data_IF_342057983289
#
_entry.id   IF_342057983289
#
_cell.length_a   1.000
_cell.length_b   1.000
_cell.length_c   1.000
_cell.angle_alpha   90.00
_cell.angle_beta   90.00
_cell.angle_gamma   90.00
#
_symmetry.space_group_name_H-M   'P 1'
#
loop_
_entity.id
_entity.type
_entity.pdbx_description
1 polymer ?
#
# COMPACT_ATOMS: atom_id res chain seq x y z
N UNK A 1 15.61 5.81 -21.63
CA UNK A 1 15.94 4.89 -20.34
C UNK A 1 15.72 3.69 -20.74
N UNK A 2 16.57 2.48 -20.39
CA UNK A 2 16.78 1.54 -20.06
C UNK A 2 15.61 0.72 -19.26
N UNK A 3 14.46 0.17 -19.46
CA UNK A 3 13.49 -0.42 -18.43
C UNK A 3 14.05 -1.34 -18.14
N UNK A 4 14.58 -1.93 -18.23
CA UNK A 4 15.07 -3.21 -18.14
C UNK A 4 16.07 -3.24 -17.16
N UNK A 5 16.78 -2.32 -16.88
CA UNK A 5 18.07 -1.92 -15.64
C UNK A 5 17.11 -1.09 -14.88
N UNK A 6 16.16 -0.33 -14.93
CA UNK A 6 15.88 0.46 -13.87
C UNK A 6 15.45 -0.37 -12.62
N UNK A 7 15.94 1.08 -11.74
CA UNK A 7 15.21 0.42 -10.00
C UNK A 7 14.01 1.64 -9.90
N UNK A 8 12.58 0.92 -9.88
CA UNK A 8 11.71 1.29 -9.69
C UNK A 8 12.05 2.49 -8.64
N UNK A 9 12.64 1.89 -7.46
CA UNK A 9 12.34 2.58 -6.30
C UNK A 9 12.86 3.53 -6.03
N UNK A 10 14.22 4.38 -6.86
CA UNK A 10 15.35 5.21 -6.69
C UNK A 10 15.31 6.11 -7.89
N UNK A 11 15.15 5.40 -9.08
CA UNK A 11 15.60 6.58 -9.91
C UNK A 11 14.52 7.49 -10.46
N UNK A 12 15.03 8.79 -10.27
CA UNK A 12 14.23 9.54 -10.07
C UNK A 12 13.20 10.71 -11.19
N UNK A 13 14.13 9.86 -12.27
CA UNK A 13 13.72 10.53 -13.79
C UNK A 13 12.27 9.92 -13.59
N UNK A 14 11.83 8.78 -13.24
CA UNK A 14 10.05 8.34 -13.02
C UNK A 14 9.30 9.05 -12.45
N UNK A 15 9.92 9.87 -11.64
CA UNK A 15 9.10 10.43 -10.92
C UNK A 15 7.90 11.59 -11.19
N UNK A 16 8.15 12.48 -12.33
CA UNK A 16 7.68 12.98 -13.16
C UNK A 16 6.90 12.57 -14.00
N UNK A 17 7.11 11.48 -14.87
CA UNK A 17 6.05 10.81 -15.73
C UNK A 17 6.45 8.91 -15.42
N UNK A 18 5.68 8.50 -14.33
CA UNK A 18 6.58 6.83 -14.58
C UNK A 18 5.45 6.27 -15.69
N UNK A 19 4.67 6.59 -16.33
CA UNK A 19 3.40 6.13 -17.24
C UNK A 19 4.58 5.43 -18.72
N UNK A 20 5.40 5.89 -18.76
CA UNK A 20 5.91 5.19 -19.84
C UNK A 20 6.57 4.01 -19.27
N UNK A 21 6.90 3.46 -18.20
CA UNK A 21 7.40 2.60 -17.20
C UNK A 21 6.51 1.81 -17.04
N UNK A 22 5.47 2.17 -16.51
CA UNK A 22 4.04 1.26 -16.18
C UNK A 22 3.82 0.44 -17.93
N UNK A 23 3.54 0.95 -18.58
CA UNK A 23 3.42 0.61 -19.67
C UNK A 23 4.68 -0.14 -20.77
N UNK A 24 5.45 -0.53 -19.75
CA UNK A 24 6.64 -1.44 -20.27
C UNK A 24 6.46 -2.19 -19.33
N UNK A 25 5.99 -2.46 -17.85
CA UNK A 25 5.53 -3.38 -17.07
C UNK A 25 4.19 -4.42 -17.20
N UNK A 26 3.03 -3.70 -18.04
CA UNK A 26 2.37 -4.31 -18.51
C UNK A 26 2.61 -5.74 -19.97
N UNK A 27 3.48 -4.85 -20.45
CA UNK A 27 3.83 -5.89 -22.13
C UNK A 27 3.94 -7.42 -20.96
N UNK A 28 3.84 -7.26 -19.86
CA UNK A 28 4.42 -8.88 -18.72
C UNK A 28 3.83 -8.64 -17.54
N UNK A 29 2.54 -9.16 -16.89
CA UNK A 29 1.48 -8.19 -16.09
C UNK A 29 2.28 -8.87 -14.70
N UNK A 30 3.14 -9.73 -14.94
CA UNK A 30 3.51 -10.65 -13.38
C UNK A 30 5.15 -10.39 -14.09
N UNK A 31 6.18 -9.37 -13.55
CA UNK A 31 7.77 -9.76 -14.04
C UNK A 31 8.03 -8.96 -12.86
N UNK A 32 9.13 -9.60 -12.57
CA UNK A 32 10.70 -10.05 -11.62
C UNK A 32 11.47 -8.59 -12.45
N UNK A 33 11.51 -7.73 -10.92
CA UNK A 33 12.49 -6.32 -11.26
C UNK A 33 13.17 -5.73 -10.43
N UNK A 34 14.77 -6.06 -10.82
CA UNK A 34 16.04 -5.28 -10.64
C UNK A 34 15.59 -3.94 -9.87
N UNK A 35 16.72 -4.01 -8.83
CA UNK A 35 18.10 -5.44 -8.81
C UNK A 35 17.22 -5.65 -7.12
N UNK A 36 15.85 -5.25 -6.56
CA UNK A 36 15.50 -5.93 -5.17
C UNK A 36 15.00 -7.20 -5.68
N UNK A 37 14.59 -7.86 -6.45
CA UNK A 37 14.03 -9.03 -6.85
C UNK A 37 12.61 -8.86 -6.05
N UNK A 38 12.01 -8.11 -6.53
CA UNK A 38 10.63 -7.67 -6.49
C UNK A 38 9.77 -8.30 -7.69
N UNK A 39 9.04 -8.66 -7.20
CA UNK A 39 7.77 -8.76 -8.32
C UNK A 39 6.56 -7.81 -8.28
N UNK A 40 6.84 -7.19 -9.93
CA UNK A 40 6.01 -6.26 -9.94
C UNK A 40 4.52 -6.88 -10.49
N UNK A 41 3.81 -6.73 -9.94
CA UNK A 41 1.85 -6.90 -10.39
C UNK A 41 1.50 -6.38 -11.24
N UNK A 42 1.02 -5.68 -12.31
CA UNK A 42 0.22 -4.74 -12.93
C UNK A 42 -0.50 -4.88 -14.14
N UNK A 43 -1.12 -5.99 -14.09
CA UNK A 43 -1.99 -6.30 -14.83
C UNK A 43 -3.62 -6.80 -13.64
N UNK A 44 -4.80 -6.28 -13.88
CA UNK A 44 -6.16 -6.15 -12.94
C UNK A 44 -6.71 -7.53 -12.66
N UNK A 45 -6.51 -8.46 -13.49
CA UNK A 45 -6.94 -9.84 -12.87
C UNK A 45 -5.52 -10.36 -12.16
N UNK A 46 -4.58 -10.32 -12.33
CA UNK A 46 -3.43 -10.83 -11.42
C UNK A 46 -3.13 -9.88 -9.99
N UNK A 47 -3.73 -8.80 -10.54
CA UNK A 47 -3.44 -7.77 -9.18
C UNK A 47 -4.55 -8.47 -7.99
N UNK A 48 -6.12 -8.26 -8.59
CA UNK A 48 -6.92 -8.73 -7.83
C UNK A 48 -6.83 -10.42 -7.29
N UNK A 49 -6.34 -11.22 -7.95
CA UNK A 49 -5.54 -12.57 -7.52
C UNK A 49 -5.21 -12.35 -6.39
N UNK A 50 -4.06 -11.52 -6.73
CA UNK A 50 -2.71 -11.54 -5.17
C UNK A 50 -3.21 -10.82 -4.32
N UNK A 51 -4.15 -9.85 -4.25
CA UNK A 51 -4.89 -9.23 -2.74
C UNK A 51 -5.82 -10.35 -2.19
N UNK A 52 -6.57 -11.26 -3.22
CA UNK A 52 -7.77 -12.19 -2.15
C UNK A 52 -7.43 -13.04 -1.62
N UNK A 53 -6.06 -13.72 -2.20
CA UNK A 53 -4.95 -14.99 -1.81
C UNK A 53 -4.27 -14.66 -0.64
N UNK A 54 -4.96 -14.17 0.63
CA UNK A 54 -4.68 -13.94 2.03
C UNK A 54 -3.52 -14.94 2.46
N UNK A 55 -3.98 -15.86 1.90
CA UNK A 55 -3.09 -17.59 2.16
C UNK A 55 -1.66 -17.92 2.17
N UNK A 56 -1.36 -17.08 0.50
CA UNK A 56 -0.23 -17.29 -0.25
C UNK A 56 0.44 -15.51 0.21
N UNK A 57 -0.53 -14.60 0.12
CA UNK A 57 0.25 -13.30 0.16
C UNK A 57 0.03 -12.62 1.94
N UNK A 58 1.25 -12.32 2.18
CA UNK A 58 1.13 -11.43 3.58
C UNK A 58 1.35 -10.00 3.58
N UNK A 59 0.76 -9.43 4.14
CA UNK A 59 0.14 -8.05 4.56
C UNK A 59 1.75 -7.09 5.52
N UNK A 60 2.62 -8.04 5.89
CA UNK A 60 3.34 -7.74 7.24
C UNK A 60 4.19 -6.26 6.66
N UNK A 61 4.37 -5.97 5.46
CA UNK A 61 4.95 -5.09 4.87
C UNK A 61 4.74 -4.35 3.98
N UNK A 62 3.43 -4.40 3.81
CA UNK A 62 2.10 -3.47 2.86
C UNK A 62 2.76 -1.99 2.88
N UNK A 63 3.44 -1.36 4.02
CA UNK A 63 3.20 -0.34 4.61
C UNK A 63 5.17 0.59 3.81
N UNK A 64 6.06 -0.68 4.02
CA UNK A 64 7.19 -0.31 3.49
C UNK A 64 7.94 -0.72 2.32
N UNK A 65 7.02 -1.96 1.57
CA UNK A 65 7.04 -2.02 0.22
C UNK A 65 7.93 -3.14 0.68
N UNK A 66 9.34 -2.95 -0.40
CA UNK A 66 10.43 -3.92 -0.30
C UNK A 66 11.17 -3.97 0.38
N UNK A 67 11.55 -2.36 1.37
CA UNK A 67 12.41 -2.19 2.38
C UNK A 67 11.36 -1.74 3.70
N UNK A 68 12.21 -2.46 4.73
CA UNK A 68 13.28 -3.25 4.91
C UNK A 68 12.74 -4.65 4.62
N UNK A 69 13.50 -5.98 3.96
CA UNK A 69 13.38 -6.70 3.40
C UNK A 69 13.62 -8.00 4.21
N UNK A 70 13.51 -8.96 4.72
CA UNK A 70 13.92 -10.09 5.83
C UNK A 70 15.47 -9.89 5.84
N UNK A 71 15.30 -10.09 7.35
CA UNK A 71 17.17 -10.10 7.41
C UNK A 71 17.64 -11.35 7.29
N UNK A 72 16.87 -12.13 6.41
CA UNK A 72 17.89 -13.70 6.33
C UNK A 72 16.85 -14.21 5.06
N UNK A 73 17.71 -14.28 3.79
CA UNK A 73 16.49 -15.33 2.59
C UNK A 73 15.38 -16.14 3.35
N UNK A 74 14.23 -15.99 2.48
CA UNK A 74 13.37 -16.95 2.65
C UNK A 74 13.82 -18.25 2.11
N UNK A 75 13.29 -19.53 2.96
CA UNK A 75 13.31 -20.77 2.19
C UNK A 75 12.33 -21.60 2.73
N UNK A 76 12.09 -22.19 1.67
CA UNK A 76 10.45 -23.11 1.74
C UNK A 76 9.35 -22.87 1.18
N UNK A 77 8.68 -23.42 2.02
CA UNK A 77 7.17 -23.43 0.74
C UNK A 77 6.36 -21.99 1.59
N UNK A 78 6.50 -21.82 3.02
CA UNK A 78 6.17 -21.64 4.04
C UNK A 78 7.11 -20.41 4.76
N UNK A 79 6.90 -19.44 4.90
CA UNK A 79 7.74 -18.42 5.70
C UNK A 79 7.02 -17.66 6.76
N UNK A 80 6.15 -17.98 7.08
CA UNK A 80 4.87 -17.65 8.14
C UNK A 80 6.03 -17.33 9.60
N UNK A 81 6.43 -18.96 10.61
CA UNK A 81 7.52 -18.36 11.26
C UNK A 81 8.51 -17.74 11.40
N UNK A 82 8.96 -17.04 9.89
CA UNK A 82 9.78 -16.06 9.78
C UNK A 82 9.78 -14.49 9.77
N UNK A 83 8.43 -14.62 8.78
CA UNK A 83 7.73 -13.48 9.31
C UNK A 83 7.16 -12.98 10.57
N UNK A 84 7.02 -13.57 11.18
CA UNK A 84 6.58 -13.47 12.70
C UNK A 84 7.83 -13.06 13.94
N UNK A 85 9.00 -14.25 13.16
CA UNK A 85 10.08 -13.83 13.94
C UNK A 85 10.80 -12.44 14.13
N UNK A 86 10.64 -12.36 12.82
CA UNK A 86 11.09 -10.81 12.15
C UNK A 86 10.01 -9.25 12.21
N UNK A 87 9.15 -9.72 12.87
CA UNK A 87 7.94 -8.60 12.49
C UNK A 87 8.61 -7.25 12.90
N UNK A 88 8.68 -7.48 14.02
CA UNK A 88 9.11 -5.94 14.60
C UNK A 88 10.26 -5.22 13.56
N UNK A 89 11.09 -5.61 12.89
CA UNK A 89 11.55 -5.36 11.50
C UNK A 89 11.05 -4.44 10.59
N UNK A 90 10.11 -5.16 10.82
CA UNK A 90 8.78 -3.77 9.29
C UNK A 90 8.19 -2.82 10.27
N UNK A 91 8.53 -1.41 9.59
CA UNK A 91 7.62 -0.36 10.15
C UNK A 91 5.66 -0.30 10.44
N UNK A 92 5.56 0.08 10.92
CA UNK A 92 3.89 0.16 11.31
C UNK A 92 3.80 -1.63 11.56
N UNK A 93 4.56 -2.15 12.20
CA UNK A 93 4.30 -3.57 12.19
C UNK A 93 2.87 -3.93 13.25
N UNK A 94 2.54 -3.30 13.71
CA UNK A 94 1.43 -3.40 14.94
C UNK A 94 0.14 -2.88 14.11
N UNK A 95 -0.13 -2.33 13.08
CA UNK A 95 -1.20 -1.31 12.69
C UNK A 95 -2.37 -2.83 11.72
N UNK A 96 -3.26 -1.99 11.45
CA UNK A 96 -4.45 -2.89 10.63
C UNK A 96 -3.85 -3.22 9.29
N UNK A 97 -3.06 -2.62 8.59
CA UNK A 97 -2.55 -2.73 7.30
C UNK A 97 -1.57 -3.60 7.26
N UNK A 98 -1.09 -3.91 8.22
CA UNK A 98 0.01 -5.05 8.44
C UNK A 98 -0.64 -6.22 9.06
N UNK A 99 -1.69 -6.43 9.88
CA UNK A 99 -1.34 -7.67 9.92
C UNK A 99 -2.48 -8.41 8.51
N UNK A 100 -2.12 -10.11 9.43
CA UNK A 100 -2.95 -11.20 8.26
C UNK A 100 -3.70 -11.73 8.96
N UNK A 101 -4.49 -12.54 8.60
CA UNK A 101 -5.71 -13.20 9.56
C UNK A 101 -4.97 -14.28 10.24
N UNK A 102 -5.62 -14.57 11.24
CA UNK A 102 -6.88 -14.02 12.29
C UNK A 102 -6.55 -12.52 12.49
N UNK A 103 -5.59 -12.27 12.79
CA UNK A 103 -5.63 -10.59 13.68
C UNK A 103 -6.12 -9.56 12.96
N UNK A 104 -5.71 -9.85 11.52
CA UNK A 104 -6.65 -8.74 11.05
C UNK A 104 -8.30 -8.24 10.89
N UNK A 105 -8.51 -9.85 10.79
CA UNK A 105 -10.00 -10.04 10.57
C UNK A 105 -10.47 -9.71 12.29
N UNK A 106 -10.17 -9.64 12.97
CA UNK A 106 -10.48 -9.57 14.47
C UNK A 106 -10.61 -8.02 14.56
N UNK A 107 -9.47 -7.18 14.27
CA UNK A 107 -9.57 -5.94 14.19
C UNK A 107 -10.10 -5.28 13.67
N UNK A 108 -10.19 -5.57 12.40
CA UNK A 108 -11.11 -4.87 11.24
C UNK A 108 -12.74 -5.07 11.51
N UNK A 109 -13.02 -6.39 12.20
CA UNK A 109 -14.28 -6.36 12.44
C UNK A 109 -15.07 -5.11 13.54
N UNK A 110 -14.29 -4.82 14.59
CA UNK A 110 -14.27 -3.38 15.51
C UNK A 110 -14.07 -2.44 14.97
N UNK A 111 -13.26 -2.21 14.06
CA UNK A 111 -13.56 -0.81 13.33
C UNK A 111 -14.37 -0.84 12.59
N UNK A 112 -15.09 -1.74 11.60
CA UNK A 112 -16.61 -2.11 10.78
C UNK A 112 -17.83 -1.32 11.37
N UNK A 113 -17.94 -1.54 12.87
CA UNK A 113 -18.60 -1.23 13.88
C UNK A 113 -18.60 0.48 13.99
N UNK A 114 -17.56 0.85 13.88
CA UNK A 114 -17.68 2.43 13.93
C UNK A 114 -18.00 2.78 12.58
N UNK A 115 -17.89 2.32 11.40
CA UNK A 115 -18.36 2.51 9.78
C UNK A 115 -19.31 2.11 9.44
N UNK A 116 -20.53 2.01 10.10
CA UNK A 116 -21.70 1.43 9.51
C UNK A 116 -22.29 2.89 8.31
N UNK A 117 -23.42 2.02 7.45
CA UNK A 117 -24.11 3.07 6.79
C UNK A 117 -24.95 4.38 7.58
N UNK A 118 -25.27 3.69 8.54
CA UNK A 118 -26.07 4.47 9.47
C UNK A 118 -25.32 5.80 9.83
N UNK A 119 -24.40 5.62 10.55
CA UNK A 119 -23.31 6.43 10.60
C UNK A 119 -22.96 7.05 10.07
N UNK A 120 -22.81 6.99 8.61
CA UNK A 120 -22.09 7.63 7.52
C UNK A 120 -23.13 8.96 6.93
N UNK A 121 -24.50 8.17 6.96
CA UNK A 121 -25.59 9.20 6.82
C UNK A 121 -25.77 10.42 8.31
N UNK A 122 -26.01 9.49 9.18
CA UNK A 122 -26.03 10.57 10.52
C UNK A 122 -24.39 11.48 10.73
N UNK A 123 -23.35 11.28 10.09
CA UNK A 123 -22.55 12.39 9.59
C UNK A 123 -22.34 13.31 8.90
N UNK A 124 -23.30 13.01 7.87
CA UNK A 124 -23.09 13.61 6.08
C UNK A 124 -23.35 15.07 6.70
N UNK A 125 -24.40 15.27 7.15
CA UNK A 125 -24.61 17.12 7.19
C UNK A 125 -23.74 17.75 8.18
N UNK A 126 -22.70 17.10 8.90
CA UNK A 126 -21.70 17.26 9.49
C UNK A 126 -20.20 17.67 8.84
N UNK A 127 -19.90 16.66 8.01
CA UNK A 127 -18.99 16.49 7.09
C UNK A 127 -19.38 17.54 5.76
N UNK A 128 -20.47 17.87 5.25
CA UNK A 128 -21.12 18.98 4.74
C UNK A 128 -20.47 20.59 4.82
N UNK A 129 -20.89 20.79 6.58
CA UNK A 129 -20.30 22.05 7.04
C UNK A 129 -19.28 21.92 7.09
N UNK A 130 -18.26 20.99 7.40
CA UNK A 130 -16.67 21.02 7.87
C UNK A 130 -16.09 20.87 6.46
N UNK A 131 -16.59 20.62 5.41
CA UNK A 131 -16.16 21.16 4.20
C UNK A 131 -16.04 22.29 3.79
N UNK A 132 -17.39 22.98 4.14
CA UNK A 132 -18.13 24.43 3.51
C UNK A 132 -16.95 24.96 4.69
N UNK A 133 -16.65 25.49 5.70
CA UNK A 133 -15.55 26.00 6.93
C UNK A 133 -14.22 25.91 6.54
N UNK A 134 -13.67 24.96 6.15
CA UNK A 134 -12.55 24.68 5.61
C UNK A 134 -12.31 25.37 4.37
N UNK A 135 -12.94 24.99 3.42
CA UNK A 135 -13.04 26.21 2.20
C UNK A 135 -12.66 27.71 2.40
N UNK A 136 -13.87 28.39 3.01
CA UNK A 136 -13.87 29.33 3.37
C UNK A 136 -12.93 29.77 4.16
N UNK A 137 -11.55 29.38 4.92
CA UNK A 137 -10.98 29.66 5.47
C UNK A 137 -10.04 29.84 4.40
N UNK A 138 -9.81 28.65 3.67
CA UNK A 138 -8.83 28.51 2.55
C UNK A 138 -8.73 29.95 1.39
N UNK A 139 -9.91 29.93 1.16
CA UNK A 139 -10.57 30.86 0.64
C UNK A 139 -10.04 32.49 0.57
N UNK A 140 -10.37 32.78 1.86
CA UNK A 140 -10.22 34.33 2.97
C UNK A 140 -8.56 34.14 2.99
N UNK A 141 -7.57 33.44 3.27
CA UNK A 141 -6.26 33.36 3.37
C UNK A 141 -5.49 33.82 2.20
N UNK A 142 -5.98 33.62 0.91
CA UNK A 142 -5.62 33.55 -0.67
C UNK A 142 -4.49 32.32 -0.66
N UNK A 143 -3.63 32.70 -1.70
CA UNK A 143 -3.01 31.36 -2.34
C UNK A 143 -1.64 31.54 -1.27
N UNK A 144 -1.77 30.52 -0.77
CA UNK A 144 -0.60 29.98 0.17
C UNK A 144 0.92 30.45 -0.73
N UNK A 145 1.83 31.39 -0.18
CA UNK A 145 3.10 31.37 -0.75
C UNK A 145 4.17 30.41 -0.12
N UNK A 146 3.93 29.12 -0.81
CA UNK A 146 5.00 28.67 -0.51
C UNK A 146 6.06 28.76 -0.59
N UNK A 147 6.60 28.74 0.56
CA UNK A 147 8.47 29.25 0.77
C UNK A 147 8.75 28.03 0.86
#
# INVERSE_FOLDING_TARGET
MDFEQVDFLTERGLIDDPYPYYDFLRQCPVRRVPPHGVVAVTGYDEATATWRDEDAFSSCNSFGGPFPGLPVPPDGDDITELIERYRDVYPISEHLVTFDPPLHTKHRALLMRLITPRRLQENEAFMWRLADRLIDEFVEQGPSRSR
#
